data_IF_424921268132
#
_entry.id   IF_424921268132
#
_cell.length_a   1.000
_cell.length_b   1.000
_cell.length_c   1.000
_cell.angle_alpha   90.00
_cell.angle_beta   90.00
_cell.angle_gamma   90.00
#
_symmetry.space_group_name_H-M   'P 1'
#
loop_
_entity.id
_entity.type
_entity.pdbx_description
1 polymer ?
#
# COMPACT_ATOMS: atom_id res chain seq x y z
N UNK A 1 2.30 -1.22 20.88
CA UNK A 1 2.20 -1.87 21.86
C UNK A 1 2.14 -3.52 20.66
N UNK A 2 3.06 -4.38 21.26
CA UNK A 2 2.15 -5.40 20.59
C UNK A 2 1.22 -6.35 20.87
N UNK A 3 0.38 -7.36 20.75
CA UNK A 3 -0.51 -7.84 20.71
C UNK A 3 -0.70 -9.09 21.45
N UNK A 4 1.13 -9.45 22.02
CA UNK A 4 1.15 -10.42 22.70
C UNK A 4 1.15 -11.08 24.07
N UNK A 5 1.57 -11.94 24.43
CA UNK A 5 1.41 -12.77 25.73
C UNK A 5 1.58 -11.65 27.32
N UNK A 6 2.48 -10.46 26.50
CA UNK A 6 2.58 -9.28 28.01
C UNK A 6 1.81 -8.34 27.18
N UNK A 7 1.05 -8.19 26.54
CA UNK A 7 0.68 -6.76 26.00
C UNK A 7 -0.05 -5.98 27.07
N UNK A 8 -1.15 -6.77 27.67
CA UNK A 8 -2.05 -6.21 28.56
C UNK A 8 -0.39 -5.51 30.32
N UNK A 9 -0.28 -5.89 30.43
CA UNK A 9 1.34 -5.21 31.66
C UNK A 9 1.97 -4.24 30.99
N UNK A 10 2.38 -4.65 29.48
CA UNK A 10 3.23 -3.59 29.05
C UNK A 10 2.11 -2.42 28.73
N UNK A 11 0.72 -2.33 28.42
CA UNK A 11 -0.06 -1.19 28.23
C UNK A 11 -0.17 -0.82 29.48
N UNK A 12 -0.54 -1.17 30.69
CA UNK A 12 -0.55 -0.25 31.47
C UNK A 12 0.89 0.32 32.04
N UNK A 13 1.80 -0.59 32.06
CA UNK A 13 3.28 0.41 32.17
C UNK A 13 3.24 1.35 31.32
N UNK A 14 3.38 1.31 29.92
CA UNK A 14 3.07 2.72 29.11
C UNK A 14 2.25 3.88 29.55
N UNK A 15 0.51 3.35 29.79
CA UNK A 15 -0.08 4.64 30.32
C UNK A 15 0.05 4.94 31.19
N UNK A 16 0.30 4.42 32.12
CA UNK A 16 0.97 4.52 33.18
C UNK A 16 2.10 6.19 33.43
N UNK A 17 3.22 5.80 32.36
CA UNK A 17 3.97 6.14 32.34
C UNK A 17 3.86 8.00 31.75
N UNK A 18 3.09 7.45 30.53
CA UNK A 18 2.05 8.54 29.79
C UNK A 18 1.40 9.79 30.72
N UNK A 19 0.83 9.07 31.22
CA UNK A 19 -0.10 10.58 32.58
C UNK A 19 0.84 10.04 33.54
N UNK A 20 1.45 10.10 34.21
CA UNK A 20 2.65 10.80 35.17
C UNK A 20 3.64 11.71 34.75
N UNK A 21 3.64 11.51 33.53
CA UNK A 21 4.73 12.69 32.83
C UNK A 21 3.80 13.72 32.46
N UNK A 22 2.57 13.60 31.96
CA UNK A 22 1.97 14.33 31.18
C UNK A 22 1.97 14.39 29.64
N UNK A 23 2.66 13.56 29.23
CA UNK A 23 3.06 13.52 27.96
C UNK A 23 1.58 13.32 26.62
N UNK A 24 1.83 14.42 25.96
CA UNK A 24 1.14 14.50 24.42
C UNK A 24 0.65 13.33 23.62
N UNK A 25 1.22 12.25 23.80
CA UNK A 25 1.31 10.78 23.53
C UNK A 25 0.42 10.13 23.25
N UNK A 26 -0.24 9.31 21.91
CA UNK A 26 -1.18 8.27 22.33
C UNK A 26 -0.21 6.65 21.92
N UNK A 27 -1.10 5.90 21.86
CA UNK A 27 -0.20 4.58 21.88
C UNK A 27 -1.67 3.66 20.96
N UNK A 28 -1.35 2.43 20.57
CA UNK A 28 -1.99 1.42 20.39
C UNK A 28 -1.22 0.31 20.45
N UNK A 29 -2.52 -0.67 20.02
CA UNK A 29 -2.00 -2.34 20.07
C UNK A 29 -2.13 -2.60 18.49
N UNK A 30 -0.77 -3.17 18.09
CA UNK A 30 -0.66 -3.37 16.99
C UNK A 30 -0.23 -4.93 16.12
N UNK A 31 -0.84 -5.47 15.75
CA UNK A 31 -0.90 -7.34 15.52
C UNK A 31 0.72 -8.01 15.29
N UNK A 32 1.11 -8.27 16.50
CA UNK A 32 2.51 -8.86 15.93
C UNK A 32 3.01 -10.46 15.70
N UNK A 33 2.06 -11.11 14.90
CA UNK A 33 2.08 -11.92 14.18
C UNK A 33 3.15 -11.80 12.95
N UNK A 34 4.08 -13.29 13.31
CA UNK A 34 5.56 -13.09 12.56
C UNK A 34 6.77 -12.16 12.82
N UNK A 35 6.15 -11.69 13.77
CA UNK A 35 7.29 -10.36 14.09
C UNK A 35 8.60 -11.36 14.49
N UNK A 36 8.61 -12.29 15.54
CA UNK A 36 9.67 -13.22 15.74
C UNK A 36 10.16 -13.40 14.80
N UNK A 37 9.61 -14.04 14.18
CA UNK A 37 10.30 -14.60 12.65
C UNK A 37 11.12 -13.92 11.99
N UNK A 38 10.44 -12.47 11.82
CA UNK A 38 11.18 -10.94 11.40
C UNK A 38 12.36 -10.69 11.34
N UNK A 39 12.54 -11.02 13.46
CA UNK A 39 13.37 -9.61 13.88
C UNK A 39 14.56 -11.22 14.10
N UNK A 40 14.43 -12.29 13.90
CA UNK A 40 15.32 -13.37 13.74
C UNK A 40 16.25 -13.33 12.49
N UNK A 41 15.40 -12.97 11.25
CA UNK A 41 15.67 -13.23 10.15
C UNK A 41 16.77 -13.01 9.51
N UNK A 42 17.80 -13.11 8.52
CA UNK A 42 19.14 -12.49 7.81
C UNK A 42 18.93 -11.35 7.77
N UNK A 43 17.73 -10.71 7.48
CA UNK A 43 16.91 -9.66 6.66
C UNK A 43 17.30 -8.57 7.57
N UNK A 44 16.17 -8.79 8.40
CA UNK A 44 16.46 -8.02 10.03
C UNK A 44 17.64 -8.02 10.25
N UNK A 45 18.32 -8.47 10.16
CA UNK A 45 20.21 -8.54 10.49
C UNK A 45 20.92 -7.77 9.40
N UNK A 46 20.21 -7.86 8.19
CA UNK A 46 20.91 -6.95 7.43
C UNK A 46 20.64 -5.65 7.49
N UNK A 47 19.51 -5.07 7.62
CA UNK A 47 18.64 -3.93 7.96
C UNK A 47 18.79 -3.75 9.25
N UNK A 48 19.28 -4.24 10.44
CA UNK A 48 19.92 -3.80 11.44
C UNK A 48 20.50 -4.27 12.11
N UNK A 49 22.05 -4.19 11.52
CA UNK A 49 23.61 -4.85 12.18
C UNK A 49 23.87 -4.74 13.92
N UNK A 50 23.37 -3.46 14.16
CA UNK A 50 23.85 -2.90 15.04
C UNK A 50 22.84 -3.15 16.72
N UNK A 51 21.36 -3.67 16.36
CA UNK A 51 20.24 -3.89 16.80
C UNK A 51 20.40 -5.31 17.16
N UNK A 52 19.55 -5.79 18.82
CA UNK A 52 19.25 -6.77 18.95
C UNK A 52 17.87 -7.40 18.48
N UNK A 53 17.58 -8.66 18.62
CA UNK A 53 16.35 -9.94 18.20
C UNK A 53 15.04 -8.89 18.97
N UNK A 54 15.10 -8.12 20.01
CA UNK A 54 14.00 -7.63 20.43
C UNK A 54 13.91 -5.97 20.08
N UNK A 55 14.86 -5.58 19.57
CA UNK A 55 14.68 -4.36 19.34
C UNK A 55 14.54 -4.30 17.89
N UNK A 56 14.61 -5.48 17.17
CA UNK A 56 14.44 -5.20 15.60
C UNK A 56 13.17 -5.38 15.72
N UNK A 57 12.11 -6.23 16.79
CA UNK A 57 10.79 -6.54 16.89
C UNK A 57 10.19 -5.46 17.14
N UNK A 58 10.71 -4.38 17.82
CA UNK A 58 9.83 -3.38 18.15
C UNK A 58 9.54 -2.92 16.88
N UNK A 59 10.85 -1.95 16.06
CA UNK A 59 10.92 -1.34 15.26
C UNK A 59 10.07 -1.90 13.81
N UNK A 60 10.04 -3.62 13.82
CA UNK A 60 9.41 -3.73 12.72
C UNK A 60 7.32 -3.55 13.21
N UNK A 61 6.98 -3.67 14.69
CA UNK A 61 5.89 -3.46 15.13
C UNK A 61 5.79 -1.65 14.95
N UNK A 62 6.90 -1.05 15.22
CA UNK A 62 6.37 0.49 14.63
C UNK A 62 6.27 0.90 13.29
N UNK A 63 6.99 0.39 12.44
CA UNK A 63 6.58 0.35 10.60
C UNK A 63 5.27 -0.34 10.31
N UNK A 64 4.76 -1.60 11.00
CA UNK A 64 3.34 -2.08 11.02
C UNK A 64 2.17 -0.95 10.75
N UNK A 65 2.54 0.10 11.77
CA UNK A 65 1.62 0.91 11.86
C UNK A 65 1.78 2.57 10.86
N UNK A 66 3.07 2.29 10.89
CA UNK A 66 3.45 3.59 9.44
C UNK A 66 2.93 3.26 8.27
N UNK A 67 3.75 2.20 7.51
CA UNK A 67 3.02 0.86 6.67
C UNK A 67 3.19 -0.25 6.35
N UNK A 68 1.97 -1.14 6.74
CA UNK A 68 1.81 -2.44 7.25
C UNK A 68 1.94 -3.38 5.65
N UNK A 69 1.94 -3.01 4.78
CA UNK A 69 2.01 -3.61 3.38
C UNK A 69 3.71 -4.06 3.10
N UNK A 70 4.35 -2.21 3.49
CA UNK A 70 6.07 -2.62 3.38
C UNK A 70 6.49 -3.32 4.08
N UNK A 71 6.16 -3.43 5.73
CA UNK A 71 6.59 -4.25 6.31
C UNK A 71 6.21 -5.66 6.48
N UNK A 72 5.09 -6.13 6.16
CA UNK A 72 4.40 -7.76 6.23
C UNK A 72 5.02 -8.48 5.42
N UNK A 73 5.37 -7.74 3.67
CA UNK A 73 5.92 -8.33 2.61
C UNK A 73 7.53 -8.90 3.16
N UNK A 74 8.26 -8.61 4.03
CA UNK A 74 9.62 -9.19 4.58
C UNK A 74 9.29 -10.74 5.27
N UNK A 75 7.94 -10.88 5.63
CA UNK A 75 7.73 -11.86 6.36
C UNK A 75 7.06 -13.02 5.29
N UNK A 76 7.56 -14.61 5.35
CA UNK A 76 6.43 -15.36 4.64
C UNK A 76 5.24 -15.45 4.97
N UNK A 77 3.77 -15.13 4.20
CA UNK A 77 2.80 -14.79 4.96
C UNK A 77 2.41 -16.27 5.81
N UNK A 78 2.49 -17.15 5.38
CA UNK A 78 2.76 -18.15 6.33
C UNK A 78 2.87 -18.54 7.44
N UNK A 79 3.72 -17.33 8.25
CA UNK A 79 4.03 -17.30 9.30
C UNK A 79 2.85 -15.73 10.18
N UNK A 80 2.45 -15.20 9.14
CA UNK A 80 1.51 -14.15 9.86
C UNK A 80 0.17 -14.74 10.09
N UNK A 81 -0.43 -15.64 9.19
CA UNK A 81 -1.50 -15.82 9.34
C UNK A 81 -1.90 -17.60 9.50
N UNK A 82 -1.33 -18.32 10.57
CA UNK A 82 -1.25 -19.67 10.74
C UNK A 82 -3.17 -20.22 10.76
N UNK A 83 -3.47 -20.95 9.72
CA UNK A 83 -4.46 -21.76 9.88
C UNK A 83 -4.70 -23.24 10.42
N UNK A 84 -5.80 -23.28 10.72
CA UNK A 84 -5.99 -24.66 11.32
C UNK A 84 -5.23 -25.67 10.55
N UNK A 85 -5.68 -25.98 9.80
CA UNK A 85 -5.45 -27.15 8.59
C UNK A 85 -4.58 -26.97 8.10
N UNK A 86 -3.44 -25.48 8.43
CA UNK A 86 -2.56 -25.41 7.34
C UNK A 86 -1.18 -26.35 6.90
N UNK A 87 -0.97 -27.13 8.33
CA UNK A 87 0.17 -28.52 7.82
C UNK A 87 -0.53 -29.62 7.43
N UNK A 88 -2.00 -29.68 7.45
CA UNK A 88 -1.89 -30.97 6.31
C UNK A 88 -2.41 -30.42 5.24
N UNK A 89 -1.89 -28.95 4.08
CA UNK A 89 -1.76 -28.65 2.96
C UNK A 89 -0.63 -28.95 2.63
N UNK A 90 -0.37 -28.94 1.16
CA UNK A 90 0.59 -28.91 0.09
C UNK A 90 1.05 -27.50 0.74
N UNK A 91 2.45 -27.47 1.39
CA UNK A 91 3.59 -26.43 1.23
C UNK A 91 3.58 -25.56 -0.09
N UNK A 92 3.85 -26.13 -0.78
CA UNK A 92 4.29 -25.61 -2.12
C UNK A 92 3.28 -24.53 -2.89
N UNK A 93 2.51 -25.25 -2.88
CA UNK A 93 1.12 -24.84 -3.13
C UNK A 93 -0.01 -23.71 -2.44
N UNK A 94 0.21 -24.01 -1.27
CA UNK A 94 0.38 -22.82 -0.07
C UNK A 94 1.10 -22.01 -0.42
N UNK A 95 2.49 -22.24 -0.27
CA UNK A 95 3.28 -20.87 -0.77
C UNK A 95 2.93 -19.96 -2.16
N UNK A 96 3.06 -20.74 -3.10
CA UNK A 96 2.32 -20.52 -3.99
C UNK A 96 1.23 -19.58 -4.39
N UNK A 97 0.17 -19.90 -3.99
CA UNK A 97 -1.09 -19.21 -3.82
C UNK A 97 -0.98 -18.49 -2.68
N UNK A 98 0.07 -17.96 -1.76
CA UNK A 98 -0.52 -17.05 -0.81
C UNK A 98 0.76 -15.90 -1.20
N UNK A 99 1.95 -16.40 -2.69
CA UNK A 99 2.45 -15.72 -2.67
C UNK A 99 1.79 -14.81 -4.36
N UNK A 100 0.98 -15.79 -4.86
CA UNK A 100 0.13 -15.14 -5.62
C UNK A 100 -0.82 -13.49 -5.05
N UNK A 101 -1.17 -13.84 -4.09
CA UNK A 101 -2.26 -13.11 -3.19
C UNK A 101 -1.53 -11.40 -2.64
N UNK A 102 -0.13 -11.81 -2.23
CA UNK A 102 1.04 -10.65 -1.48
C UNK A 102 1.27 -9.81 -2.75
N UNK A 103 1.40 -10.64 -4.09
CA UNK A 103 1.75 -10.10 -5.56
C UNK A 103 0.83 -8.86 -5.78
N UNK A 104 -0.51 -9.27 -5.79
CA UNK A 104 -1.84 -9.02 -6.14
C UNK A 104 -1.98 -7.84 -5.20
N UNK A 105 -1.93 -7.73 -4.19
CA UNK A 105 -2.12 -7.00 -3.48
C UNK A 105 -1.30 -5.47 -3.34
N UNK A 106 0.15 -5.83 -3.50
CA UNK A 106 1.24 -4.79 -3.73
C UNK A 106 1.22 -4.12 -5.08
N UNK A 107 1.04 -4.88 -6.14
CA UNK A 107 0.66 -4.36 -7.56
C UNK A 107 -0.70 -3.45 -7.40
N UNK A 108 -1.64 -3.65 -6.73
CA UNK A 108 -3.26 -2.86 -6.53
C UNK A 108 -2.60 -1.72 -5.76
N UNK A 109 -1.83 -1.84 -5.12
CA UNK A 109 -1.86 -0.37 -4.06
C UNK A 109 -0.59 0.22 -4.64
N UNK A 110 0.11 -0.36 -5.85
CA UNK A 110 1.53 0.24 -6.40
C UNK A 110 2.50 0.95 -5.31
N UNK A 111 3.67 0.71 -5.75
CA UNK A 111 5.06 0.85 -4.78
C UNK A 111 5.39 2.38 -5.16
N UNK A 112 5.78 3.16 -4.38
CA UNK A 112 7.02 4.22 -4.45
C UNK A 112 8.40 4.16 -4.40
N UNK A 113 8.91 4.40 -5.99
CA UNK A 113 10.22 3.94 -6.07
C UNK A 113 11.21 4.36 -5.50
N UNK A 114 11.39 5.75 -4.62
CA UNK A 114 11.89 6.78 -4.26
C UNK A 114 12.01 6.30 -2.48
N UNK A 115 11.20 5.32 -2.27
CA UNK A 115 10.92 5.05 -0.40
C UNK A 115 10.64 3.10 -0.31
N UNK A 116 10.51 2.58 -1.53
CA UNK A 116 10.03 1.42 -1.44
C UNK A 116 11.54 0.21 -0.82
N UNK A 117 11.49 -0.66 0.03
CA UNK A 117 12.55 -1.74 0.22
C UNK A 117 12.72 -2.65 -1.24
N UNK A 118 14.11 -3.26 -1.04
CA UNK A 118 14.48 -4.81 -2.57
C UNK A 118 13.15 -5.51 -1.58
N UNK A 119 12.41 -5.71 -0.83
CA UNK A 119 11.28 -6.77 -0.42
C UNK A 119 10.19 -6.58 -1.01
N UNK A 120 10.22 -4.94 -0.95
CA UNK A 120 8.46 -4.75 -1.95
C UNK A 120 8.16 -4.82 -3.11
N UNK A 121 9.59 -4.20 -3.43
CA UNK A 121 9.73 -4.14 -5.02
C UNK A 121 9.82 -5.63 -5.81
N UNK A 122 10.18 -6.48 -5.00
CA UNK A 122 10.41 -7.93 -5.22
C UNK A 122 8.72 -8.47 -5.85
N UNK A 123 8.17 -7.93 -5.24
CA UNK A 123 6.16 -8.44 -5.26
C UNK A 123 5.68 -7.39 -6.56
N UNK A 124 6.35 -6.09 -7.23
CA UNK A 124 6.36 -5.95 -8.38
C UNK A 124 6.33 -6.67 -9.46
N UNK A 125 5.30 -6.77 -10.18
CA UNK A 125 5.11 -8.09 -11.30
C UNK A 125 6.78 -7.41 -12.51
N UNK A 126 7.04 -8.06 -12.89
CA UNK A 126 8.71 -7.97 -13.62
C UNK A 126 9.82 -7.63 -12.75
N UNK A 127 9.55 -7.46 -11.62
CA UNK A 127 11.05 -7.67 -10.78
C UNK A 127 11.35 -8.04 -9.77
N UNK A 128 12.37 -8.85 -10.35
CA UNK A 128 12.71 -10.01 -9.36
C UNK A 128 13.59 -9.11 -8.15
N UNK A 129 14.43 -10.66 -7.00
CA UNK A 129 14.69 -9.76 -6.10
C UNK A 129 16.39 -9.32 -6.73
N UNK A 130 17.14 -9.63 -7.69
CA UNK A 130 18.23 -9.03 -8.08
C UNK A 130 17.87 -7.41 -8.95
N UNK A 131 16.87 -7.51 -9.73
CA UNK A 131 16.22 -5.63 -10.35
C UNK A 131 15.82 -5.13 -9.11
N UNK A 132 15.22 -5.70 -8.27
CA UNK A 132 14.50 -4.61 -6.89
C UNK A 132 15.97 -4.24 -5.95
N UNK A 133 16.70 -4.96 -5.60
CA UNK A 133 18.73 -4.76 -4.89
C UNK A 133 19.40 -3.36 -6.16
N UNK A 134 18.88 -3.51 -7.80
CA UNK A 134 20.02 -2.71 -8.40
C UNK A 134 19.12 -1.43 -8.14
N UNK A 135 17.30 -1.57 -8.17
CA UNK A 135 16.87 -0.05 -8.01
C UNK A 135 17.40 0.84 -6.74
N UNK A 136 17.39 -0.19 -5.70
CA UNK A 136 17.97 0.54 -4.29
C UNK A 136 19.35 0.72 -4.48
N UNK A 137 20.12 0.18 -5.32
CA UNK A 137 21.54 0.98 -5.33
C UNK A 137 21.44 2.03 -6.52
N UNK A 138 21.31 1.85 -7.69
CA UNK A 138 20.84 3.12 -8.38
C UNK A 138 20.34 4.39 -7.71
N UNK A 139 19.40 4.59 -6.64
CA UNK A 139 18.72 5.29 -6.15
C UNK A 139 19.80 5.98 -5.16
N UNK A 140 20.71 5.13 -4.51
CA UNK A 140 21.22 5.78 -3.13
C UNK A 140 22.46 5.95 -3.84
N UNK A 141 23.12 5.87 -5.78
CA UNK A 141 23.94 6.34 -6.25
C UNK A 141 24.28 7.68 -7.12
N UNK A 142 22.79 7.72 -7.52
CA UNK A 142 22.26 8.74 -8.36
C UNK A 142 21.27 9.62 -7.98
N UNK A 143 20.89 9.54 -7.06
CA UNK A 143 19.42 9.80 -6.27
C UNK A 143 18.58 9.64 -6.64
N UNK A 144 17.02 10.54 -5.80
CA UNK A 144 15.89 10.54 -6.16
C UNK A 144 15.70 10.06 -7.83
N UNK A 145 14.69 9.12 -8.16
CA UNK A 145 14.14 8.81 -9.56
C UNK A 145 12.98 10.12 -9.40
N UNK A 146 13.31 10.52 -10.63
CA UNK A 146 12.39 11.82 -11.10
C UNK A 146 11.47 11.40 -12.19
N UNK A 147 11.46 10.51 -13.10
CA UNK A 147 10.93 9.82 -13.81
C UNK A 147 10.98 8.36 -14.13
N UNK A 148 10.27 7.94 -14.69
CA UNK A 148 9.95 6.15 -14.86
C UNK A 148 10.76 5.57 -15.89
N UNK A 149 11.09 6.90 -16.90
CA UNK A 149 12.14 6.57 -17.83
C UNK A 149 13.79 6.20 -17.36
N UNK A 150 14.09 6.90 -15.96
CA UNK A 150 15.22 6.12 -15.45
C UNK A 150 15.27 5.26 -15.13
N UNK A 151 14.26 4.26 -14.75
CA UNK A 151 14.67 2.40 -14.82
C UNK A 151 15.13 1.88 -15.58
N UNK A 152 15.46 2.47 -16.49
CA UNK A 152 15.61 1.62 -18.15
C UNK A 152 17.32 1.60 -18.03
N UNK A 153 17.79 2.59 -16.92
CA UNK A 153 18.97 3.04 -16.66
C UNK A 153 19.69 2.06 -15.41
N UNK A 154 18.38 1.10 -15.06
CA UNK A 154 19.10 0.43 -13.64
C UNK A 154 19.11 -1.13 -13.96
N UNK A 155 20.94 -1.44 -13.79
CA UNK A 155 21.16 -2.89 -14.24
C UNK A 155 19.90 -4.10 -14.42
N UNK A 156 20.31 -4.67 -15.06
CA UNK A 156 19.19 -5.80 -15.43
C UNK A 156 17.59 -5.60 -15.78
N UNK A 157 17.76 -4.43 -15.68
CA UNK A 157 16.31 -3.90 -16.03
C UNK A 157 16.22 -3.37 -17.46
N UNK A 158 15.43 -4.61 -18.07
CA UNK A 158 15.95 -4.48 -19.72
C UNK A 158 13.93 -3.81 -20.09
N UNK A 159 14.09 -3.33 -21.10
CA UNK A 159 12.62 -3.60 -21.60
C UNK A 159 11.29 -4.22 -21.16
N UNK A 160 11.29 -5.33 -21.11
CA UNK A 160 10.03 -6.04 -20.91
C UNK A 160 10.07 -5.87 -19.47
N UNK A 161 11.02 -6.07 -18.62
CA UNK A 161 10.63 -5.31 -17.16
C UNK A 161 9.94 -4.31 -16.84
N UNK A 162 10.56 -3.37 -17.35
CA UNK A 162 10.05 -1.86 -17.38
C UNK A 162 8.85 -1.97 -17.60
N UNK A 163 8.11 -2.85 -18.76
CA UNK A 163 6.95 -2.37 -19.55
C UNK A 163 5.88 -3.55 -18.45
N UNK A 164 6.32 -4.41 -17.86
CA UNK A 164 5.65 -5.48 -16.84
C UNK A 164 5.75 -4.47 -15.73
N UNK A 165 6.38 -3.63 -15.07
CA UNK A 165 6.14 -3.14 -14.23
C UNK A 165 5.85 -1.35 -13.77
N UNK A 166 6.31 -0.53 -14.92
CA UNK A 166 5.80 0.57 -15.08
C UNK A 166 4.53 1.01 -14.12
N UNK A 167 3.32 0.12 -14.76
CA UNK A 167 1.91 0.65 -14.02
C UNK A 167 2.07 0.56 -12.65
N UNK A 168 3.05 -0.04 -12.16
CA UNK A 168 2.83 -0.59 -10.26
C UNK A 168 3.64 0.27 -9.79
N UNK A 169 4.61 0.97 -10.46
CA UNK A 169 5.95 1.92 -9.96
C UNK A 169 5.49 2.97 -9.74
N UNK A 170 5.82 3.73 -8.86
CA UNK A 170 5.06 5.42 -8.70
C UNK A 170 6.27 6.58 -8.25
N UNK A 171 6.08 7.66 -9.21
CA UNK A 171 6.92 8.70 -8.58
C UNK A 171 5.94 10.01 -8.26
N UNK A 172 6.45 9.92 -7.10
CA UNK A 172 5.75 11.68 -6.29
C UNK A 172 6.50 12.56 -6.47
N UNK A 173 5.87 13.23 -6.92
CA UNK A 173 6.68 14.83 -6.98
C UNK A 173 7.75 14.86 -8.09
N UNK A 174 7.64 14.04 -9.12
CA UNK A 174 8.78 13.68 -10.08
C UNK A 174 8.24 14.64 -11.45
N UNK A 175 9.12 14.81 -12.43
CA UNK A 175 8.87 15.70 -13.73
C UNK A 175 7.62 15.70 -14.88
N UNK A 176 7.28 14.31 -14.40
CA UNK A 176 6.22 13.88 -15.35
C UNK A 176 5.58 13.38 -14.26
N UNK A 177 3.93 14.49 -14.09
CA UNK A 177 2.93 13.92 -13.48
C UNK A 177 2.44 12.41 -13.47
N UNK A 178 2.14 11.81 -14.77
CA UNK A 178 1.50 11.01 -14.87
C UNK A 178 2.45 10.12 -14.07
N UNK A 179 3.69 9.51 -13.88
CA UNK A 179 4.28 8.83 -12.92
C UNK A 179 3.81 8.91 -11.75
N UNK A 180 2.99 9.51 -10.83
CA UNK A 180 2.77 9.44 -9.47
C UNK A 180 1.13 8.70 -9.65
N UNK A 181 0.37 8.00 -11.08
CA UNK A 181 -0.53 7.59 -11.22
C UNK A 181 -0.36 5.53 -11.49
N UNK A 182 -1.26 4.91 -11.49
CA UNK A 182 -1.65 3.52 -11.84
C UNK A 182 -1.37 3.94 -13.43
N UNK A 183 -1.69 4.87 -14.47
CA UNK A 183 -1.37 4.88 -16.00
C UNK A 183 -0.23 4.74 -16.18
N UNK A 184 -0.50 3.78 -17.43
CA UNK A 184 1.02 3.23 -18.02
C UNK A 184 1.52 3.96 -18.95
N UNK A 185 3.01 4.03 -19.29
CA UNK A 185 3.55 4.78 -19.93
C UNK A 185 3.40 5.14 -21.51
N UNK A 186 3.10 3.65 -21.83
CA UNK A 186 2.19 3.52 -23.32
C UNK A 186 0.86 4.20 -23.24
N UNK A 187 0.41 4.24 -22.52
CA UNK A 187 -1.18 5.63 -22.35
C UNK A 187 -0.66 6.92 -22.28
N UNK A 188 0.14 7.49 -21.66
CA UNK A 188 0.75 8.85 -21.49
C UNK A 188 0.07 9.42 -22.73
N UNK A 189 0.23 9.22 -23.84
CA UNK A 189 0.04 10.19 -24.92
C UNK A 189 -1.35 10.18 -25.12
N UNK A 190 -2.07 9.09 -24.92
CA UNK A 190 -3.64 9.53 -24.94
C UNK A 190 -4.25 10.20 -23.82
N UNK A 191 -3.65 10.14 -22.53
CA UNK A 191 -4.39 10.19 -21.48
C UNK A 191 -3.55 12.06 -21.36
N UNK A 192 -2.55 12.07 -21.89
CA UNK A 192 -2.48 13.97 -22.43
C UNK A 192 -3.35 14.39 -23.12
N UNK A 193 -3.33 13.84 -24.25
CA UNK A 193 -4.79 14.21 -25.25
C UNK A 193 -6.16 14.29 -24.54
N UNK A 194 -6.29 13.21 -24.12
CA UNK A 194 -7.56 13.72 -23.11
C UNK A 194 -7.28 14.75 -22.20
N UNK A 195 -6.39 15.07 -21.40
CA UNK A 195 -6.70 16.44 -20.30
C UNK A 195 -6.35 17.07 -21.16
N UNK A 196 -6.05 17.40 -21.97
CA UNK A 196 -5.87 18.91 -23.20
C UNK A 196 -7.28 19.18 -23.82
N UNK A 197 -7.94 17.72 -24.38
CA UNK A 197 -8.81 18.26 -24.55
C UNK A 197 -10.30 18.73 -23.83
N UNK A 198 -9.80 17.91 -22.41
CA UNK A 198 -10.90 18.09 -21.57
C UNK A 198 -10.68 19.75 -20.29
N UNK A 199 -9.05 19.96 -20.67
CA UNK A 199 -9.08 21.13 -19.77
C UNK A 199 -8.48 20.69 -18.82
N UNK A 200 -8.23 19.74 -18.57
CA UNK A 200 -7.43 18.90 -17.11
C UNK A 200 -5.79 19.85 -17.33
N UNK A 201 -6.11 20.82 -16.03
CA UNK A 201 -4.35 20.94 -15.62
C UNK A 201 -3.19 19.35 -15.13
N UNK A 202 -2.32 19.16 -15.12
CA UNK A 202 -0.96 18.58 -14.61
C UNK A 202 -1.50 18.94 -12.94
N UNK A 203 -1.84 19.95 -12.50
CA UNK A 203 -1.50 20.09 -11.01
C UNK A 203 -2.70 19.48 -10.15
N UNK A 204 -3.96 19.31 -11.16
CA UNK A 204 -5.22 18.37 -10.84
C UNK A 204 -4.38 16.98 -10.20
N UNK A 205 -3.66 16.48 -11.01
CA UNK A 205 -3.30 14.74 -10.59
C UNK A 205 -2.55 14.90 -9.75
N UNK A 206 -1.29 15.87 -9.11
CA UNK A 206 -0.83 16.12 -7.99
C UNK A 206 -1.43 16.13 -6.74
N UNK A 207 -2.65 17.43 -6.99
CA UNK A 207 -3.66 17.73 -5.91
C UNK A 207 -5.21 17.29 -5.52
N UNK A 208 -4.59 15.39 -6.23
CA UNK A 208 -5.85 14.59 -5.61
C UNK A 208 -7.31 14.47 -6.46
N UNK A 209 -6.53 14.74 -8.00
CA UNK A 209 -7.88 14.73 -8.96
C UNK A 209 -8.94 15.45 -9.27
N UNK A 210 -9.26 14.94 -10.65
CA UNK A 210 -10.89 15.71 -11.37
C UNK A 210 -12.00 15.13 -10.87
N UNK A 211 -12.40 15.33 -9.69
CA UNK A 211 -14.13 14.58 -9.81
C UNK A 211 -15.04 14.82 -10.68
N UNK A 212 -15.12 15.80 -11.53
CA UNK A 212 -15.51 16.89 -12.75
C UNK A 212 -15.62 16.22 -13.75
N UNK A 213 -14.59 15.35 -14.31
CA UNK A 213 -14.19 14.73 -15.24
C UNK A 213 -14.88 13.72 -16.31
N UNK A 214 -16.11 13.21 -15.47
CA UNK A 214 -17.27 13.18 -16.12
C UNK A 214 -18.19 13.80 -16.82
N UNK A 215 -18.38 14.81 -16.23
CA UNK A 215 -19.34 15.99 -16.83
C UNK A 215 -18.71 16.66 -17.56
N UNK A 216 -17.22 16.93 -17.31
CA UNK A 216 -16.80 17.52 -18.79
C UNK A 216 -16.49 16.64 -20.08
N UNK A 217 -16.62 15.68 -19.85
CA UNK A 217 -16.61 14.20 -21.09
C UNK A 217 -17.80 14.61 -21.31
N UNK A 218 -19.00 14.25 -21.05
CA UNK A 218 -20.52 14.68 -21.34
C UNK A 218 -20.26 15.96 -22.17
N UNK A 219 -20.08 16.98 -21.50
CA UNK A 219 -20.15 18.35 -21.87
C UNK A 219 -19.40 18.63 -23.56
N UNK A 220 -18.09 17.70 -23.52
CA UNK A 220 -17.29 17.36 -24.58
C UNK A 220 -18.22 16.87 -25.68
N UNK A 221 -18.76 15.95 -25.34
CA UNK A 221 -19.16 14.96 -26.21
C UNK A 221 -20.42 15.13 -26.84
N UNK A 222 -21.29 15.97 -25.87
CA UNK A 222 -23.20 16.01 -25.67
C UNK A 222 -23.90 14.99 -25.97
N UNK A 223 -23.56 14.12 -24.90
CA UNK A 223 -24.46 12.85 -25.37
C UNK A 223 -24.81 12.71 -23.89
N UNK A 224 -25.89 11.91 -24.54
CA UNK A 224 -27.00 11.67 -22.81
C UNK A 224 -26.22 10.52 -22.09
N UNK A 225 -25.12 9.97 -22.54
CA UNK A 225 -24.77 8.71 -21.55
C UNK A 225 -23.18 8.08 -21.34
N UNK A 226 -22.92 8.47 -20.42
CA UNK A 226 -21.41 8.49 -20.14
C UNK A 226 -20.43 7.33 -21.23
N UNK A 227 -21.46 6.39 -21.43
CA UNK A 227 -20.48 5.23 -22.35
C UNK A 227 -20.57 5.50 -23.70
N UNK A 228 -21.64 6.16 -24.09
CA UNK A 228 -21.49 6.65 -25.31
C UNK A 228 -19.99 7.78 -25.73
N UNK A 229 -20.02 8.40 -24.72
CA UNK A 229 -19.06 9.20 -24.93
C UNK A 229 -17.74 8.52 -24.70
N UNK A 230 -17.58 8.09 -23.58
CA UNK A 230 -16.24 7.33 -23.47
C UNK A 230 -16.04 6.51 -24.89
N UNK A 231 -16.72 5.54 -25.33
CA UNK A 231 -16.72 5.41 -26.74
C UNK A 231 -16.22 5.98 -27.69
N UNK A 232 -16.76 7.58 -28.44
CA UNK A 232 -16.68 8.42 -29.02
C UNK A 232 -15.39 8.85 -28.91
N UNK A 233 -14.62 9.02 -27.60
CA UNK A 233 -12.92 9.46 -27.12
C UNK A 233 -11.94 8.26 -27.15
N UNK A 234 -12.66 7.36 -27.12
CA UNK A 234 -11.54 6.21 -27.03
C UNK A 234 -11.15 6.06 -28.49
N UNK A 235 -12.57 5.87 -29.71
CA UNK A 235 -12.15 6.18 -31.23
C UNK A 235 -11.71 7.09 -31.53
N UNK A 236 -11.21 8.33 -31.10
CA UNK A 236 -10.83 9.36 -31.41
C UNK A 236 -9.30 8.85 -30.96
N UNK A 237 -8.75 8.77 -29.77
CA UNK A 237 -7.33 9.02 -29.05
C UNK A 237 -6.96 7.20 -29.40
N UNK A 238 -7.71 6.49 -30.49
CA UNK A 238 -7.09 5.29 -30.70
C UNK A 238 -6.62 4.50 -29.70
N UNK A 239 -7.57 4.70 -28.62
CA UNK A 239 -6.87 3.48 -27.29
C UNK A 239 -8.89 2.51 -27.31
N UNK A 240 -8.46 1.21 -26.44
CA UNK A 240 -9.49 0.78 -26.11
C UNK A 240 -10.67 1.35 -24.64
N UNK A 241 -11.53 1.27 -25.11
CA UNK A 241 -12.50 1.83 -24.02
C UNK A 241 -12.27 1.35 -22.78
N UNK A 242 -11.92 0.01 -22.19
CA UNK A 242 -11.54 -0.51 -20.87
C UNK A 242 -10.49 0.46 -20.69
N UNK A 243 -9.63 0.99 -21.47
CA UNK A 243 -8.20 1.48 -21.19
C UNK A 243 -8.46 2.89 -21.00
N UNK A 244 -9.24 3.78 -21.49
CA UNK A 244 -9.94 4.90 -21.55
C UNK A 244 -10.47 5.53 -20.27
N UNK A 245 -11.39 4.10 -19.72
CA UNK A 245 -12.02 4.11 -18.51
C UNK A 245 -11.05 4.20 -16.84
N UNK A 246 -10.08 3.02 -17.44
CA UNK A 246 -8.88 2.94 -16.14
C UNK A 246 -8.39 4.34 -16.40
N UNK A 247 -8.16 4.69 -17.30
CA UNK A 247 -7.30 6.44 -16.87
C UNK A 247 -8.33 7.95 -16.35
N UNK A 248 -9.75 7.48 -16.62
CA UNK A 248 -10.89 8.38 -16.03
C UNK A 248 -10.77 8.09 -14.71
N UNK A 249 -10.86 6.66 -14.87
CA UNK A 249 -10.95 6.42 -13.03
C UNK A 249 -9.84 7.34 -12.11
N UNK A 250 -8.34 6.99 -13.01
CA UNK A 250 -7.35 7.17 -12.20
C UNK A 250 -7.29 8.43 -11.98
N UNK A 251 -7.69 9.32 -12.98
CA UNK A 251 -7.63 10.71 -13.11
C UNK A 251 -8.58 11.41 -12.42
N UNK A 252 -9.50 10.85 -11.59
CA UNK A 252 -10.53 11.32 -10.66
C UNK A 252 -10.01 11.24 -8.98
N UNK A 253 -9.20 10.17 -9.20
CA UNK A 253 -8.47 9.75 -7.84
C UNK A 253 -7.24 9.18 -7.79
N UNK A 254 -6.06 10.20 -8.00
CA UNK A 254 -4.74 9.72 -8.59
C UNK A 254 -4.45 8.94 -7.76
N UNK A 255 -3.37 7.63 -7.62
CA UNK A 255 -2.30 7.13 -6.78
C UNK A 255 -3.51 6.79 -5.82
N UNK A 256 -4.85 6.31 -5.72
CA UNK A 256 -5.80 5.41 -5.15
C UNK A 256 -5.18 4.79 -4.14
N UNK A 257 -4.94 4.60 -3.05
CA UNK A 257 -4.83 3.70 -1.69
C UNK A 257 -6.10 2.90 -1.75
N UNK A 258 -5.75 1.52 -1.78
CA UNK A 258 -7.12 0.90 -1.49
C UNK A 258 -7.33 1.27 -0.01
N UNK A 259 -6.39 1.19 0.80
CA UNK A 259 -6.06 0.96 1.88
C UNK A 259 -6.91 2.33 2.55
N UNK A 260 -7.18 3.16 2.10
CA UNK A 260 -7.63 4.54 2.81
C UNK A 260 -9.25 4.37 2.74
N UNK A 261 -10.04 2.99 2.27
CA UNK A 261 -11.24 2.59 2.71
C UNK A 261 -11.06 1.95 3.79
N UNK A 262 -9.97 1.33 4.48
CA UNK A 262 -10.02 0.85 5.76
C UNK A 262 -10.32 1.64 7.12
N UNK A 263 -10.95 1.14 7.89
CA UNK A 263 -11.29 2.03 9.12
C UNK A 263 -10.07 2.59 10.05
N UNK A 264 -9.94 3.44 10.32
CA UNK A 264 -8.76 4.20 10.54
C UNK A 264 -8.33 3.38 12.01
N UNK A 265 -7.30 3.65 12.54
CA UNK A 265 -6.51 2.83 13.52
C UNK A 265 -7.15 3.83 14.83
N UNK A 266 -7.79 2.77 15.69
CA UNK A 266 -8.38 3.00 16.93
C UNK A 266 -6.57 3.38 17.95
N UNK A 267 -7.12 4.80 18.29
CA UNK A 267 -6.17 4.76 19.81
C UNK A 267 -6.54 4.94 21.10
N UNK A 268 -6.11 4.02 21.72
CA UNK A 268 -7.09 3.61 23.25
C UNK A 268 -6.51 5.11 24.34
N UNK A 269 -7.97 5.03 25.02
CA UNK A 269 -7.15 6.44 25.59
C UNK A 269 -8.11 6.06 27.18
N UNK A 270 -9.01 5.13 27.39
CA UNK A 270 -9.52 5.30 28.79
C UNK A 270 -10.17 3.92 29.27
N UNK A 271 -10.45 2.96 28.66
CA UNK A 271 -11.01 1.70 29.18
C UNK A 271 -9.44 0.40 28.89
N UNK A 272 -9.27 -0.10 30.12
CA UNK A 272 -8.28 -0.85 30.13
C UNK A 272 -8.62 -2.25 30.81
N UNK A 273 -9.87 -2.37 31.94
CA UNK A 273 -10.13 -3.41 31.76
C UNK A 273 -12.37 -3.71 32.13
N UNK A 274 -12.43 -4.48 32.34
CA UNK A 274 -13.82 -4.95 32.38
C UNK A 274 -14.89 -3.62 33.14
N UNK A 275 -13.65 -3.64 34.73
CA UNK A 275 -14.54 -2.96 35.80
C UNK A 275 -14.13 -1.46 35.65
N UNK A 276 -13.45 -1.05 34.13
CA UNK A 276 -13.73 0.58 33.63
C UNK A 276 -15.01 0.79 33.11
N UNK A 277 -15.72 -0.48 32.59
CA UNK A 277 -17.00 -0.28 31.99
C UNK A 277 -18.61 0.21 32.76
N UNK A 278 -19.12 1.49 32.39
CA UNK A 278 -20.17 2.15 32.76
C UNK A 278 -21.50 1.90 32.03
N UNK A 279 -22.47 1.69 32.42
CA UNK A 279 -23.47 1.55 31.85
C UNK A 279 -23.71 2.65 31.16
N UNK A 280 -24.29 2.74 29.43
CA UNK A 280 -24.55 3.84 28.54
C UNK A 280 -23.23 4.36 28.28
N UNK A 281 -21.74 3.94 28.17
CA UNK A 281 -20.54 4.33 28.04
C UNK A 281 -20.62 3.71 26.06
N UNK A 282 -20.67 4.64 25.24
CA UNK A 282 -20.30 4.67 23.88
C UNK A 282 -18.65 4.20 24.08
N UNK A 283 -18.68 3.30 22.90
CA UNK A 283 -17.32 3.12 22.58
C UNK A 283 -17.06 2.35 21.32
N UNK A 284 -15.48 2.66 20.75
CA UNK A 284 -15.55 2.43 19.24
C UNK A 284 -14.64 0.64 19.67
N UNK A 285 -15.16 -0.02 18.61
CA UNK A 285 -14.77 -1.36 18.85
C UNK A 285 -14.86 -1.83 17.38
N UNK A 286 -14.25 -3.06 17.19
CA UNK A 286 -13.98 -4.00 15.72
C UNK A 286 -14.58 -5.04 16.08
N UNK A 287 -15.17 -4.90 15.16
CA UNK A 287 -16.45 -6.28 14.73
C UNK A 287 -15.29 -7.48 14.34
N UNK A 288 -15.05 -8.46 15.09
CA UNK A 288 -14.28 -9.47 14.83
C UNK A 288 -15.29 -10.75 14.35
N UNK A 289 -16.16 -11.10 14.29
CA UNK A 289 -17.15 -12.58 14.39
C UNK A 289 -18.25 -11.78 14.13
N UNK A 290 -19.57 -12.36 13.39
CA UNK A 290 -20.88 -12.45 13.47
C UNK A 290 -21.58 -13.67 13.58
N UNK A 291 -22.29 -14.00 14.52
CA UNK A 291 -23.03 -15.35 14.69
C UNK A 291 -24.37 -15.18 15.06
N UNK A 292 -25.12 -16.48 15.00
CA UNK A 292 -26.49 -15.92 15.11
C UNK A 292 -27.44 -15.34 16.11
N UNK A 293 -26.91 -15.53 17.39
CA UNK A 293 -26.96 -14.93 18.97
C UNK A 293 -26.14 -13.37 19.18
N UNK A 294 -25.25 -12.65 17.91
CA UNK A 294 -24.92 -11.68 18.41
C UNK A 294 -23.22 -11.48 17.62
N UNK A 295 -22.55 -10.38 17.62
CA UNK A 295 -21.58 -10.20 17.24
C UNK A 295 -20.52 -10.03 18.17
N UNK A 296 -19.05 -10.74 18.23
CA UNK A 296 -17.56 -10.35 19.23
C UNK A 296 -17.51 -9.70 18.45
N UNK A 297 -16.87 -8.47 19.37
CA UNK A 297 -16.38 -7.08 19.44
C UNK A 297 -14.93 -6.71 19.86
#
# INVERSE_FOLDING_TARGET
>A
IGNGTASRETEEVVADFIRKNGYAIQYTIVNEAGASVYSASKLAAEEYPDLDVTTRGAMSLGRRLQDPLAELVKIDPRSIGVGQYQHDMNQKLLAGALGNVVEDCVNRVGVDLNTASPSLLSYVAGINGAIAKNIVAYREENGRFTDRKQLMKVSKLGEKAFNQSAGFLRISGGSEPLDSTSVHPESYKAAKAMMEKLGIDSAAITGGGDKSIEEKIKKAYGEKTLTKCISAMASELCIGEMTLTDIIEEMKKPARDPREDAPPVIFRNDVKSFEDLKVDMELEGTVRNVVDFGAFV
#
